data_IF_962642418593
#
_entry.id   IF_962642418593
#
_cell.length_a   1.000
_cell.length_b   1.000
_cell.length_c   1.000
_cell.angle_alpha   90.00
_cell.angle_beta   90.00
_cell.angle_gamma   90.00
#
_symmetry.space_group_name_H-M   'P 1'
#
loop_
_entity.id
_entity.type
_entity.pdbx_description
1 polymer ?
#
# COMPACT_ATOMS: atom_id res chain seq x y z
N UNK A 1 5.97 8.16 -6.96
CA UNK A 1 5.82 7.51 -5.44
C UNK A 1 4.33 7.87 -4.92
N UNK A 2 3.15 7.04 -4.91
CA UNK A 2 2.08 6.67 -4.36
C UNK A 2 1.64 6.89 -3.06
N UNK A 3 2.39 8.19 -2.44
CA UNK A 3 2.80 7.91 -1.02
C UNK A 3 1.73 7.25 0.10
N UNK A 4 0.86 7.43 0.20
CA UNK A 4 -0.32 6.58 1.07
C UNK A 4 -0.45 4.94 0.30
N UNK A 5 -0.59 4.49 -0.90
CA UNK A 5 -0.89 3.42 -1.08
C UNK A 5 1.21 2.41 -1.13
N UNK A 6 1.74 3.38 -0.98
CA UNK A 6 3.12 2.74 -1.34
C UNK A 6 3.65 2.03 -0.15
N UNK A 7 3.24 3.41 1.31
CA UNK A 7 3.60 3.25 2.98
C UNK A 7 2.52 1.97 3.45
N UNK A 8 1.25 2.00 2.69
CA UNK A 8 0.56 1.24 3.27
C UNK A 8 0.94 -0.57 2.47
N UNK A 9 0.70 -0.66 1.41
CA UNK A 9 1.65 -1.86 0.88
C UNK A 9 2.99 -2.29 1.58
N UNK A 10 3.77 -1.26 1.78
CA UNK A 10 5.28 -1.54 2.34
C UNK A 10 5.10 -2.14 3.82
N UNK A 11 4.01 -2.11 4.61
CA UNK A 11 3.42 -1.86 6.45
C UNK A 11 2.93 -3.65 5.92
N UNK A 12 1.83 -3.69 5.41
CA UNK A 12 0.55 -4.89 5.17
C UNK A 12 1.78 -6.06 4.43
N UNK A 13 2.46 -5.90 3.09
CA UNK A 13 3.16 -7.22 3.00
C UNK A 13 4.58 -7.19 3.38
N UNK A 14 5.29 -6.39 3.83
CA UNK A 14 6.15 -6.44 5.13
C UNK A 14 5.98 -6.86 6.38
N UNK A 15 4.74 -6.77 6.85
CA UNK A 15 4.71 -7.62 7.62
C UNK A 15 3.89 -9.36 7.69
N UNK A 16 3.50 -8.96 6.29
CA UNK A 16 2.55 -11.02 5.97
C UNK A 16 3.55 -11.58 5.36
N UNK A 17 4.87 -10.86 5.03
CA UNK A 17 6.39 -11.57 4.26
C UNK A 17 7.28 -11.64 5.08
N UNK A 18 7.27 -10.98 5.74
CA UNK A 18 8.81 -10.55 6.69
C UNK A 18 9.93 -10.28 5.72
N UNK A 19 9.32 -9.15 4.54
CA UNK A 19 10.00 -8.76 3.84
C UNK A 19 11.44 -7.92 4.74
N UNK A 20 12.59 -8.01 3.58
CA UNK A 20 13.85 -7.35 4.02
C UNK A 20 13.38 -5.59 3.93
N UNK A 21 14.27 -4.83 4.41
CA UNK A 21 14.57 -3.19 3.97
C UNK A 21 15.08 -3.21 3.03
N UNK A 22 15.74 -3.72 1.94
CA UNK A 22 15.63 -3.51 0.21
C UNK A 22 14.43 -3.56 -0.28
N UNK A 23 14.15 -4.93 0.10
CA UNK A 23 12.41 -4.82 -0.50
C UNK A 23 11.09 -3.85 0.13
N UNK A 24 11.53 -3.35 1.33
CA UNK A 24 10.63 -2.73 1.48
C UNK A 24 11.08 -1.15 1.20
N UNK A 25 12.38 -0.82 0.74
CA UNK A 25 12.23 0.38 0.08
C UNK A 25 12.19 0.50 -1.35
N UNK A 26 12.10 -0.38 -1.93
CA UNK A 26 11.88 -0.80 -3.30
C UNK A 26 10.19 -0.20 -3.47
N UNK A 27 9.34 -1.01 -2.82
CA UNK A 27 7.94 -0.70 -2.71
C UNK A 27 7.53 0.91 -2.13
N UNK A 28 8.18 1.03 -1.46
CA UNK A 28 8.09 2.51 -0.79
C UNK A 28 8.37 3.95 -1.73
N UNK A 29 9.81 3.27 -3.06
CA UNK A 29 10.07 4.09 -3.91
C UNK A 29 9.41 4.03 -5.32
N UNK A 30 8.68 2.71 -5.74
CA UNK A 30 8.16 2.55 -6.52
C UNK A 30 6.83 3.47 -7.29
N UNK A 31 7.33 3.68 -8.55
CA UNK A 31 6.36 4.92 -9.17
C UNK A 31 5.76 4.36 -9.88
N UNK A 32 5.39 3.39 -10.45
CA UNK A 32 5.09 2.63 -11.44
C UNK A 32 3.63 2.09 -10.52
N UNK A 33 2.49 2.85 -10.90
CA UNK A 33 1.05 2.51 -10.03
C UNK A 33 1.11 0.90 -11.06
N UNK A 34 1.72 0.62 -12.23
CA UNK A 34 1.02 -0.74 -12.58
C UNK A 34 1.05 -1.85 -11.99
N UNK A 35 2.51 -1.73 -10.78
CA UNK A 35 3.07 -2.49 -10.09
C UNK A 35 1.71 -3.19 -9.07
N UNK A 36 0.83 -2.01 -9.07
CA UNK A 36 0.38 -1.96 -7.52
C UNK A 36 -1.54 -2.50 -8.28
N UNK A 37 -1.61 -3.25 -7.77
CA UNK A 37 -2.95 -4.21 -8.47
C UNK A 37 -4.55 -4.29 -7.91
N UNK A 38 -5.31 -3.72 -7.72
CA UNK A 38 -6.99 -3.43 -7.17
C UNK A 38 -7.44 -4.25 -7.32
N UNK A 39 -7.88 -5.30 -6.95
CA UNK A 39 -9.39 -6.74 -7.14
C UNK A 39 -10.19 -6.46 -6.40
N UNK A 40 -11.32 -7.24 -6.78
CA UNK A 40 -12.38 -6.76 -5.16
C UNK A 40 -11.75 -7.52 -4.04
N UNK A 41 -11.09 -9.02 -3.93
CA UNK A 41 -11.04 -9.67 -3.03
C UNK A 41 -9.01 -9.73 -2.70
N UNK A 42 -8.65 -8.72 -3.35
CA UNK A 42 -7.27 -8.94 -3.05
C UNK A 42 -6.30 -7.33 -3.71
N UNK A 43 -5.15 -7.40 -2.81
CA UNK A 43 -4.14 -6.43 -3.36
C UNK A 43 -3.07 -6.88 -3.72
N UNK A 44 -2.19 -6.65 -4.87
CA UNK A 44 -1.32 -6.91 -5.04
C UNK A 44 -0.27 -5.81 -5.44
N UNK A 45 1.36 -5.98 -5.03
CA UNK A 45 2.42 -5.04 -5.29
C UNK A 45 3.26 -6.42 -6.44
N UNK A 46 3.69 -6.20 -7.16
CA UNK A 46 4.46 -7.03 -8.41
C UNK A 46 3.83 -8.70 -8.30
N UNK A 47 4.97 -9.46 -7.79
CA UNK A 47 4.41 -11.04 -7.33
C UNK A 47 3.49 -11.59 -5.94
N UNK A 48 3.78 -10.33 -5.23
CA UNK A 48 3.25 -10.31 -3.81
C UNK A 48 1.57 -10.22 -3.84
N UNK A 49 1.17 -10.88 -2.98
CA UNK A 49 -0.28 -10.60 -2.84
C UNK A 49 -0.72 -10.73 -1.58
N UNK A 50 -1.86 -9.92 -0.84
CA UNK A 50 -2.82 -10.17 -0.04
C UNK A 50 -4.48 -10.08 -0.09
N UNK A 51 -5.04 -10.61 0.44
CA UNK A 51 -6.36 -11.15 0.81
C UNK A 51 -7.47 -9.81 1.36
N UNK A 52 -8.64 -9.43 0.88
CA UNK A 52 -9.35 -8.66 1.83
C UNK A 52 -9.20 -8.67 2.91
N UNK A 53 -9.45 -9.83 3.63
CA UNK A 53 -9.45 -10.11 4.57
C UNK A 53 -8.22 -10.13 5.86
N UNK A 54 -7.04 -9.93 5.16
CA UNK A 54 -5.69 -10.22 5.52
C UNK A 54 -5.57 -8.49 5.58
N UNK A 55 -5.97 -7.72 4.72
CA UNK A 55 -5.71 -6.42 4.65
C UNK A 55 -6.73 -6.00 6.12
N UNK A 56 -7.89 -6.27 6.27
CA UNK A 56 -9.09 -6.07 7.43
C UNK A 56 -8.15 -6.60 8.73
N UNK A 57 -7.42 -7.72 8.78
CA UNK A 57 -6.76 -8.03 10.17
C UNK A 57 -5.40 -7.26 10.34
N UNK A 58 -4.89 -6.08 9.26
CA UNK A 58 -3.58 -5.73 9.51
C UNK A 58 -3.90 -4.30 9.79
N UNK A 59 -5.12 -3.73 9.15
CA UNK A 59 -5.59 -2.30 9.92
C UNK A 59 -5.93 -2.47 11.18
N UNK A 60 -6.79 -3.65 11.19
CA UNK A 60 -7.20 -3.39 13.05
C UNK A 60 -6.21 -3.43 13.85
N UNK A 61 -5.13 -4.22 13.98
CA UNK A 61 -4.26 -5.18 14.33
C UNK A 61 -2.66 -4.22 14.59
N UNK A 62 -2.39 -3.46 13.41
CA UNK A 62 -1.01 -3.28 13.47
C UNK A 62 -1.03 -1.65 13.04
N UNK A 63 -1.23 -1.35 11.51
CA UNK A 63 -1.68 -0.39 10.87
C UNK A 63 -2.54 0.86 10.82
N UNK A 64 -2.88 1.30 11.95
CA UNK A 64 -4.20 1.93 12.11
C UNK A 64 -3.70 3.52 11.74
N UNK A 65 -2.83 4.34 11.94
CA UNK A 65 -2.66 5.50 10.77
C UNK A 65 -1.33 5.78 10.23
N UNK A 66 -1.38 6.66 9.50
CA UNK A 66 -0.13 7.41 8.66
C UNK A 66 -0.64 8.32 8.77
N UNK A 67 0.40 9.76 9.35
CA UNK A 67 0.19 11.20 8.93
C UNK A 67 0.32 11.84 7.88
N UNK A 68 -0.20 12.51 6.90
CA UNK A 68 0.57 13.43 6.09
C UNK A 68 0.31 15.11 6.71
N UNK A 69 1.31 15.78 6.40
CA UNK A 69 1.20 17.27 6.62
C UNK A 69 -0.14 17.91 5.98
N UNK A 70 -0.35 17.45 4.58
CA UNK A 70 -1.22 17.56 4.02
C UNK A 70 -2.23 16.78 2.97
N UNK A 71 -3.31 16.67 3.71
CA UNK A 71 -4.01 16.01 3.28
C UNK A 71 -4.85 16.42 1.78
N UNK A 72 -4.63 17.52 1.30
CA UNK A 72 -5.13 17.63 -0.49
C UNK A 72 -4.25 16.44 -1.30
N UNK A 73 -3.11 16.62 -0.85
CA UNK A 73 -2.05 15.69 -2.35
C UNK A 73 -2.41 14.21 -2.04
N UNK A 74 -2.86 13.37 -1.14
CA UNK A 74 -2.64 11.83 -0.87
C UNK A 74 -4.39 11.54 -1.89
N UNK A 75 -5.37 12.35 -1.56
CA UNK A 75 -6.68 12.56 -1.77
C UNK A 75 -6.52 12.46 -3.38
N UNK A 76 -5.90 13.68 -3.77
CA UNK A 76 -5.77 14.58 -5.49
C UNK A 76 -4.90 13.09 -5.92
N UNK A 77 -4.04 12.25 -5.12
CA UNK A 77 -3.40 11.34 -6.22
C UNK A 77 -4.27 9.83 -6.44
N UNK A 78 -4.70 9.70 -5.49
CA UNK A 78 -6.08 8.67 -5.43
C UNK A 78 -7.11 8.54 -6.51
N UNK A 79 -7.39 10.34 -6.69
CA UNK A 79 -8.44 10.23 -7.57
C UNK A 79 -7.91 10.26 -9.10
N UNK A 80 -6.49 10.56 -9.19
CA UNK A 80 -5.82 10.60 -10.77
C UNK A 80 -5.66 9.21 -10.57
N UNK A 81 -5.57 8.81 -10.07
CA UNK A 81 -5.53 6.68 -9.90
C UNK A 81 -7.11 5.71 -10.22
N UNK A 82 -8.11 6.87 -10.03
CA UNK A 82 -9.43 6.34 -9.93
C UNK A 82 -9.66 5.64 -8.70
N UNK A 83 -9.13 5.36 -8.02
CA UNK A 83 -9.68 5.16 -6.67
C UNK A 83 -10.76 5.90 -5.73
N UNK A 84 -10.72 6.89 -6.05
CA UNK A 84 -12.15 7.95 -5.28
C UNK A 84 -12.47 8.93 -6.21
#
# INVERSE_FOLDING_TARGET
>A
MHGFINIFTALLLGRRYKLDEVTLAEIIEDEDYTNFQFKEQSFSWKDLSITADQITEGRNNAIVSFGCCNFDEPREDMQKLGLL
#
